data_IF_577468353485
#
_entry.id   IF_577468353485
#
_cell.length_a   1.000
_cell.length_b   1.000
_cell.length_c   1.000
_cell.angle_alpha   90.00
_cell.angle_beta   90.00
_cell.angle_gamma   90.00
#
_symmetry.space_group_name_H-M   'P 1'
#
loop_
_entity.id
_entity.type
_entity.pdbx_description
1 polymer ?
#
# COMPACT_ATOMS: atom_id res chain seq x y z
N UNK A 1 13.00 9.49 22.90
CA UNK A 1 13.69 10.04 21.43
C UNK A 1 12.77 10.59 20.58
N UNK A 2 13.27 11.57 19.93
CA UNK A 2 12.88 11.98 18.96
C UNK A 2 12.13 11.29 17.72
N UNK A 3 10.88 10.73 17.47
CA UNK A 3 10.64 10.33 16.05
C UNK A 3 11.04 10.06 15.05
N UNK A 4 11.78 9.74 14.45
CA UNK A 4 12.47 9.30 13.49
C UNK A 4 11.47 9.40 11.67
N UNK A 5 11.67 10.63 11.09
CA UNK A 5 10.51 10.30 9.63
C UNK A 5 11.71 10.18 8.60
N UNK A 6 10.95 8.96 8.12
CA UNK A 6 11.51 8.84 6.34
C UNK A 6 10.58 9.03 5.54
N UNK A 7 10.80 9.38 4.37
CA UNK A 7 9.39 10.38 3.53
C UNK A 7 8.32 11.01 3.62
N UNK A 8 8.33 11.48 5.18
CA UNK A 8 7.05 11.88 5.50
C UNK A 8 6.49 10.79 6.13
N UNK A 9 7.13 9.58 6.47
CA UNK A 9 6.35 8.87 7.57
C UNK A 9 7.43 8.15 8.83
N UNK A 10 6.82 7.72 10.35
CA UNK A 10 7.30 7.41 11.17
C UNK A 10 8.27 6.04 10.75
N UNK A 11 9.71 6.03 10.99
CA UNK A 11 10.67 4.88 10.16
C UNK A 11 9.99 3.76 11.29
N UNK A 12 9.58 3.48 12.55
CA UNK A 12 8.84 2.44 13.35
C UNK A 12 7.55 1.97 12.88
N UNK A 13 6.95 2.60 12.01
CA UNK A 13 5.50 2.12 11.61
C UNK A 13 6.01 1.63 9.93
N UNK A 14 6.80 2.09 9.48
CA UNK A 14 7.76 1.41 8.23
C UNK A 14 8.26 0.08 8.67
N UNK A 15 9.18 0.00 9.81
CA UNK A 15 9.76 -1.05 10.04
C UNK A 15 8.21 -2.27 10.73
N UNK A 16 7.43 -1.92 10.68
CA UNK A 16 6.39 -2.81 11.61
C UNK A 16 5.89 -3.10 10.09
N UNK A 17 5.31 -2.17 9.07
CA UNK A 17 4.64 -2.36 7.57
C UNK A 17 5.43 -3.81 6.83
N UNK A 18 6.90 -3.45 6.86
CA UNK A 18 7.81 -4.15 6.50
C UNK A 18 7.69 -5.73 6.92
N UNK A 19 7.61 -5.88 8.14
CA UNK A 19 8.30 -7.19 8.87
C UNK A 19 6.66 -7.55 9.12
N UNK A 20 5.39 -6.95 9.19
CA UNK A 20 3.92 -7.45 8.52
C UNK A 20 4.03 -8.31 7.05
N UNK A 21 4.40 -7.25 6.44
CA UNK A 21 4.73 -7.65 4.67
C UNK A 21 5.46 -9.11 4.35
N UNK A 22 6.74 -9.27 5.18
CA UNK A 22 7.14 -10.64 5.33
C UNK A 22 6.82 -11.64 6.13
N UNK A 23 6.06 -11.57 6.84
CA UNK A 23 5.37 -12.58 8.03
C UNK A 23 4.20 -13.12 7.24
N UNK A 24 3.62 -12.37 5.94
CA UNK A 24 2.71 -12.40 5.06
C UNK A 24 3.12 -12.94 3.91
N UNK A 25 3.60 -12.67 3.10
CA UNK A 25 4.31 -13.16 1.86
C UNK A 25 5.06 -14.59 1.96
N UNK A 26 5.47 -15.00 3.61
CA UNK A 26 5.79 -16.12 3.96
C UNK A 26 4.69 -17.36 3.61
N UNK A 27 3.94 -16.95 4.71
CA UNK A 27 2.42 -17.58 5.04
C UNK A 27 1.59 -17.76 4.14
N UNK A 28 1.18 -16.85 3.11
CA UNK A 28 0.47 -16.70 2.04
C UNK A 28 0.96 -17.40 0.54
N UNK A 29 1.90 -18.42 0.37
CA UNK A 29 2.47 -18.89 -0.37
C UNK A 29 1.62 -20.66 0.02
N UNK A 30 0.93 -20.68 1.11
CA UNK A 30 0.37 -21.97 0.86
C UNK A 30 -1.48 -21.54 1.21
N UNK A 31 -1.37 -20.45 1.27
CA UNK A 31 -3.24 -20.12 1.90
C UNK A 31 -4.22 -19.98 0.11
N UNK A 32 -5.20 -20.79 0.09
CA UNK A 32 -5.56 -21.00 -1.05
C UNK A 32 -7.31 -20.31 -0.97
N UNK A 33 -7.62 -20.06 0.47
CA UNK A 33 -9.05 -19.44 0.82
C UNK A 33 -9.62 -18.12 1.75
N UNK A 34 -10.17 -17.47 1.61
CA UNK A 34 -10.49 -16.39 2.41
C UNK A 34 -10.75 -16.42 3.30
N UNK A 35 -10.96 -17.55 3.84
CA UNK A 35 -11.55 -17.82 5.92
C UNK A 35 -9.95 -18.27 6.40
N UNK A 36 -9.08 -18.91 5.38
CA UNK A 36 -8.00 -19.32 5.92
C UNK A 36 -6.77 -18.06 6.30
N UNK A 37 -7.43 -16.91 5.43
CA UNK A 37 -6.27 -15.90 5.46
C UNK A 37 -7.07 -14.98 6.54
N UNK A 38 -8.44 -14.77 7.10
CA UNK A 38 -9.04 -14.11 8.10
C UNK A 38 -9.32 -14.86 9.18
N UNK A 39 -8.64 -16.18 9.27
CA UNK A 39 -8.40 -16.55 10.07
C UNK A 39 -6.49 -16.51 10.82
N UNK A 40 -5.86 -16.32 10.10
CA UNK A 40 -4.73 -15.92 10.40
C UNK A 40 -4.93 -14.02 11.13
N UNK A 41 -5.49 -13.37 10.21
CA UNK A 41 -5.71 -12.11 10.62
C UNK A 41 -7.16 -11.81 11.01
N UNK A 42 -7.10 -11.72 12.42
CA UNK A 42 -8.77 -11.47 12.84
C UNK A 42 -9.67 -9.98 12.21
N UNK A 43 -8.17 -8.59 11.84
CA UNK A 43 -8.80 -7.27 11.56
C UNK A 43 -8.35 -6.99 10.16
N UNK A 44 -8.57 -8.42 9.38
CA UNK A 44 -8.32 -8.55 7.51
C UNK A 44 -9.35 -7.90 6.86
N UNK A 45 -11.11 -7.69 7.39
CA UNK A 45 -11.91 -7.06 7.32
C UNK A 45 -12.50 -5.48 7.66
N UNK A 46 -11.81 -5.11 8.52
CA UNK A 46 -11.54 -3.71 8.85
C UNK A 46 -10.36 -3.34 8.25
N UNK A 47 -9.25 -3.85 7.77
CA UNK A 47 -8.14 -3.20 6.45
C UNK A 47 -9.55 -3.21 5.23
N UNK A 48 -9.38 -4.23 4.96
CA UNK A 48 -10.22 -3.89 3.54
C UNK A 48 -11.92 -3.00 3.66
N UNK A 49 -12.22 -2.68 4.74
CA UNK A 49 -12.93 -1.37 4.94
C UNK A 49 -12.20 -0.48 5.09
N UNK A 50 -11.08 -0.11 5.51
CA UNK A 50 -10.06 1.21 5.18
C UNK A 50 -10.03 1.29 3.64
N UNK A 51 -9.35 0.05 2.97
CA UNK A 51 -9.06 0.64 2.34
C UNK A 51 -9.96 0.67 0.90
N UNK A 52 -11.08 0.34 1.47
CA UNK A 52 -12.24 0.58 0.11
C UNK A 52 -13.52 1.86 0.70
N UNK A 53 -12.47 2.88 1.67
CA UNK A 53 -13.07 3.45 2.03
C UNK A 53 -12.72 5.00 1.35
N UNK A 54 -11.80 4.61 0.29
CA UNK A 54 -11.41 5.34 -0.86
C UNK A 54 -11.13 4.59 -2.35
N UNK A 55 -10.96 5.14 -3.22
CA UNK A 55 -11.41 4.41 -4.53
C UNK A 55 -10.02 3.37 -5.16
N UNK A 56 -10.03 2.53 -4.47
CA UNK A 56 -8.84 1.51 -4.50
C UNK A 56 -9.30 1.04 -5.43
N UNK A 57 -8.44 1.20 -6.83
CA UNK A 57 -9.25 0.37 -8.26
C UNK A 57 -7.87 -0.49 -8.75
N UNK A 58 -7.90 -2.00 -8.76
CA UNK A 58 -7.36 -2.57 -9.54
C UNK A 58 -7.27 -2.37 -11.15
N UNK A 59 -5.99 -2.14 -12.00
CA UNK A 59 -6.02 -2.09 -12.80
C UNK A 59 -5.14 -3.09 -13.92
N UNK A 60 -5.04 -2.95 -15.03
CA UNK A 60 -4.29 -3.57 -16.10
C UNK A 60 -2.90 -2.84 -16.23
N UNK A 61 -1.28 -3.09 -16.30
CA UNK A 61 -0.60 -1.96 -16.51
C UNK A 61 -0.87 -1.00 -17.90
N UNK A 62 -1.10 -1.70 -18.45
CA UNK A 62 -1.53 -1.32 -19.70
C UNK A 62 -2.74 0.11 -19.43
N UNK A 63 -3.67 0.12 -18.31
CA UNK A 63 -4.65 0.57 -18.22
C UNK A 63 -4.34 2.15 -16.69
N UNK A 64 -3.29 1.90 -16.51
CA UNK A 64 -2.72 3.20 -15.19
C UNK A 64 -3.31 4.01 -15.60
N UNK A 65 -3.71 5.06 -15.17
CA UNK A 65 -4.26 6.26 -15.61
C UNK A 65 -2.95 7.50 -15.64
N UNK A 66 -2.95 8.37 -16.97
CA UNK A 66 -1.56 9.31 -16.63
C UNK A 66 -2.13 10.14 -15.51
N UNK A 67 -1.01 11.15 -14.95
CA UNK A 67 -1.12 12.16 -14.02
C UNK A 67 -2.48 13.28 -13.93
N UNK A 68 -2.83 13.27 -14.86
CA UNK A 68 -3.59 14.43 -15.11
C UNK A 68 -5.27 13.31 -13.74
N UNK A 69 -5.33 12.24 -13.43
CA UNK A 69 -6.45 11.57 -13.04
C UNK A 69 -5.95 11.69 -11.32
N UNK A 70 -4.68 11.91 -11.31
CA UNK A 70 -4.34 11.90 -10.14
C UNK A 70 -4.49 12.96 -9.36
N UNK A 71 -5.17 13.90 -10.00
CA UNK A 71 -5.36 15.14 -9.12
C UNK A 71 -6.67 14.94 -7.87
N UNK A 72 -7.77 14.11 -8.46
CA UNK A 72 -8.97 13.74 -7.90
C UNK A 72 -8.24 12.49 -6.69
N UNK A 73 -8.74 13.43 -5.20
CA UNK A 73 -8.73 13.09 -4.12
C UNK A 73 -9.14 11.62 -3.55
N UNK A 74 -8.84 10.76 -2.84
CA UNK A 74 -8.78 9.39 -2.50
C UNK A 74 -9.01 8.02 -3.92
N UNK A 75 -8.31 8.59 -4.66
CA UNK A 75 -8.42 7.70 -5.36
C UNK A 75 -7.12 6.94 -5.55
N UNK A 76 -7.08 5.87 -5.66
CA UNK A 76 -5.74 5.22 -5.99
C UNK A 76 -6.06 3.82 -6.84
N UNK A 77 -4.94 3.95 -8.23
CA UNK A 77 -4.93 2.90 -9.26
C UNK A 77 -4.13 2.28 -8.49
N UNK A 78 -4.03 0.70 -8.61
CA UNK A 78 -2.93 -0.20 -8.60
C UNK A 78 -3.04 -1.48 -9.54
N UNK A 79 -1.83 -1.90 -9.76
CA UNK A 79 -1.67 -3.18 -10.44
C UNK A 79 -1.82 -4.50 -9.60
N UNK A 80 -2.66 -5.62 -9.68
CA UNK A 80 -2.54 -6.42 -8.92
C UNK A 80 -1.32 -7.40 -8.59
N UNK A 81 -0.69 -6.97 -7.83
CA UNK A 81 0.85 -7.95 -7.39
C UNK A 81 0.41 -8.99 -6.18
N UNK A 82 -0.69 -9.47 -5.61
CA UNK A 82 -0.27 -10.64 -4.80
C UNK A 82 -1.86 -11.00 -4.96
N UNK A 83 -2.12 -11.92 -4.09
CA UNK A 83 -3.46 -12.70 -4.01
C UNK A 83 -4.95 -12.26 -3.57
N UNK A 84 -4.40 -10.58 -3.05
CA UNK A 84 -5.35 -10.20 -1.73
C UNK A 84 -5.38 -8.77 -2.20
N UNK A 85 -6.23 -7.28 -2.42
CA UNK A 85 -6.25 -6.29 -2.84
C UNK A 85 -5.51 -5.40 -1.35
N UNK A 86 -6.33 -6.29 -0.14
CA UNK A 86 -4.99 -5.37 1.12
C UNK A 86 -3.37 -6.13 0.81
N UNK A 87 -3.08 -6.82 0.46
CA UNK A 87 -1.38 -7.10 0.22
C UNK A 87 -0.92 -6.22 -1.18
N UNK A 88 -1.82 -6.57 -2.25
CA UNK A 88 -1.25 -5.44 -3.30
C UNK A 88 -0.82 -3.90 -2.63
N UNK A 89 -2.22 -3.42 -2.21
CA UNK A 89 -2.35 -1.65 -1.60
C UNK A 89 -0.85 -1.73 -0.74
N UNK A 90 -0.61 -2.65 0.59
CA UNK A 90 0.14 -2.52 1.39
C UNK A 90 1.72 -2.90 0.79
N UNK A 91 1.90 -3.35 -0.27
CA UNK A 91 2.84 -3.68 -1.13
C UNK A 91 3.45 -2.28 -1.84
N UNK A 92 2.57 -1.73 -2.50
CA UNK A 92 2.93 -0.68 -2.97
C UNK A 92 2.64 0.64 -2.48
N UNK A 93 2.09 0.61 -1.15
CA UNK A 93 2.64 1.73 -0.33
C UNK A 93 3.92 1.77 0.02
N UNK A 94 4.41 0.56 0.93
CA UNK A 94 5.69 0.26 1.47
C UNK A 94 6.50 0.65 -0.02
N UNK A 95 6.17 -0.03 -1.54
CA UNK A 95 7.46 0.25 -2.21
C UNK A 95 7.79 1.78 -2.05
N UNK A 96 6.22 2.25 -2.68
CA UNK A 96 6.54 3.78 -2.99
C UNK A 96 7.13 4.47 -1.67
N UNK A 97 7.30 4.32 -0.52
CA UNK A 97 7.83 4.95 0.60
C UNK A 97 9.21 4.53 0.40
N UNK A 98 9.90 3.17 0.23
CA UNK A 98 11.10 2.58 0.49
C UNK A 98 12.10 3.74 -0.47
N UNK A 99 11.03 3.76 -1.79
CA UNK A 99 12.02 4.16 -3.04
C UNK A 99 11.52 5.83 -3.00
N UNK A 100 10.97 6.25 -2.29
CA UNK A 100 11.01 7.78 -1.56
C UNK A 100 10.23 8.54 -2.95
N UNK A 101 8.99 8.07 -3.40
CA UNK A 101 7.73 7.94 -4.38
C UNK A 101 6.59 8.08 -3.79
N UNK A 102 6.91 9.03 -2.74
CA UNK A 102 5.83 9.86 -2.10
C UNK A 102 5.89 11.10 -1.84
N UNK A 103 5.04 11.66 -2.27
CA UNK A 103 4.85 13.49 -2.36
C UNK A 103 3.44 13.75 -1.26
N UNK A 104 4.15 14.46 0.01
CA UNK A 104 3.00 15.51 0.50
C UNK A 104 2.36 16.73 0.06
N UNK A 105 0.75 16.82 0.20
CA UNK A 105 0.37 18.08 -0.63
C UNK A 105 -0.39 18.29 0.22
N UNK A 106 -0.23 19.34 1.33
CA UNK A 106 -1.32 19.59 2.20
C UNK A 106 -1.87 18.54 3.15
N UNK A 107 -2.97 17.89 3.28
CA UNK A 107 -3.62 16.66 3.72
C UNK A 107 -3.57 15.35 3.09
N UNK A 108 -3.05 15.40 2.03
CA UNK A 108 -3.21 14.50 1.52
C UNK A 108 -1.66 13.87 0.82
N UNK A 109 -1.32 12.80 -0.16
CA UNK A 109 -0.44 11.93 0.07
C UNK A 109 -0.36 11.13 -1.32
N UNK A 110 0.89 11.62 -2.64
CA UNK A 110 0.38 11.49 -3.64
C UNK A 110 1.34 9.40 -3.38
N UNK A 111 0.75 8.60 -3.85
CA UNK A 111 1.37 7.46 -3.84
C UNK A 111 1.79 6.90 -5.66
N UNK A 112 3.48 6.65 -5.40
CA UNK A 112 3.64 6.49 -7.03
C UNK A 112 4.58 5.10 -6.68
N UNK A 113 4.03 4.23 -7.49
CA UNK A 113 4.93 3.00 -7.47
C UNK A 113 5.53 2.99 -8.97
N UNK A 114 6.61 2.01 -9.33
CA UNK A 114 6.71 1.54 -10.44
C UNK A 114 8.03 0.59 -10.36
N UNK A 115 7.71 0.01 -11.46
CA UNK A 115 8.59 -1.21 -12.13
C UNK A 115 9.64 -0.09 -12.87
N UNK A 116 10.74 -0.48 -12.94
CA UNK A 116 11.70 -0.50 -14.11
C UNK A 116 12.09 -1.17 -15.27
N UNK A 117 11.88 -1.70 -16.08
CA UNK A 117 11.96 -2.37 -17.50
C UNK A 117 13.84 -2.80 -17.41
N UNK A 118 14.36 -3.71 -17.07
CA UNK A 118 15.78 -3.94 -16.88
C UNK A 118 16.51 -3.58 -18.22
N UNK A 119 15.86 -3.79 -19.36
CA UNK A 119 16.30 -3.58 -20.71
C UNK A 119 16.22 -1.77 -21.27
N UNK A 120 14.82 -1.59 -21.60
CA UNK A 120 14.80 -0.38 -21.56
C UNK A 120 14.85 0.84 -20.62
N UNK A 121 15.13 0.81 -19.38
CA UNK A 121 15.15 1.70 -18.62
C UNK A 121 13.69 2.41 -18.29
N UNK A 122 12.49 1.84 -18.71
CA UNK A 122 11.53 2.90 -18.99
C UNK A 122 10.63 2.51 -17.58
N UNK A 123 10.12 3.46 -17.17
CA UNK A 123 9.49 3.16 -15.95
C UNK A 123 8.05 3.08 -16.46
N UNK A 124 7.55 1.37 -15.65
CA UNK A 124 5.99 1.28 -15.63
C UNK A 124 5.46 1.20 -14.66
N UNK A 125 4.75 2.05 -14.24
CA UNK A 125 4.02 2.61 -13.07
C UNK A 125 2.87 1.35 -12.65
N UNK A 126 3.09 1.00 -11.16
CA UNK A 126 2.39 0.17 -11.11
C UNK A 126 1.33 0.48 -9.70
N UNK A 127 1.32 1.32 -8.81
CA UNK A 127 0.28 2.03 -8.52
C UNK A 127 0.85 4.01 -8.36
N UNK A 128 -0.76 4.52 -8.36
CA UNK A 128 -0.79 6.01 -8.69
C UNK A 128 -1.94 6.58 -7.94
N UNK A 129 -1.87 7.22 -7.00
CA UNK A 129 -3.31 7.75 -6.67
C UNK A 129 -2.99 9.40 -5.97
N UNK A 130 -3.81 9.53 -4.94
CA UNK A 130 -3.84 10.50 -4.13
C UNK A 130 -4.76 10.12 -2.97
N UNK A 131 -4.46 9.58 -2.19
CA UNK A 131 -5.24 9.93 -0.41
C UNK A 131 -4.79 10.81 0.53
N UNK A 132 -5.94 10.94 1.34
CA UNK A 132 -5.90 11.46 2.67
C UNK A 132 -5.07 11.45 3.60
N UNK A 133 -4.25 11.79 4.48
CA UNK A 133 -2.69 11.44 5.41
C UNK A 133 -3.64 10.16 6.44
N UNK A 134 -4.87 11.06 6.69
CA UNK A 134 -5.33 10.29 7.73
C UNK A 134 -6.16 8.83 7.82
N UNK A 135 -6.36 9.01 6.55
CA UNK A 135 -6.81 7.32 6.07
C UNK A 135 -5.57 6.12 5.63
N UNK A 136 -4.37 6.83 5.55
CA UNK A 136 -3.36 6.30 5.05
C UNK A 136 -2.94 5.93 6.65
N UNK A 137 -2.89 6.85 7.72
CA UNK A 137 -2.56 6.52 9.05
C UNK A 137 -3.25 5.41 9.85
N UNK A 138 -4.72 5.45 9.45
CA UNK A 138 -5.65 4.31 10.25
C UNK A 138 -5.69 3.20 9.66
N UNK A 139 -4.62 3.36 8.56
CA UNK A 139 -4.58 1.69 7.80
C UNK A 139 -3.03 1.03 8.32
N UNK A 140 -1.95 2.36 8.74
CA UNK A 140 -0.75 2.08 9.15
C UNK A 140 -1.58 1.37 10.97
N UNK A 141 -2.01 2.21 11.30
CA UNK A 141 -1.38 1.92 12.91
C UNK A 141 -2.46 0.24 13.16
N UNK A 142 -3.40 0.07 12.31
CA UNK A 142 -4.04 -1.36 12.41
C UNK A 142 -3.29 -2.15 11.54
N UNK A 143 -2.12 -2.17 10.40
CA UNK A 143 -1.25 -3.26 10.30
C UNK A 143 -0.81 -3.59 11.71
N UNK A 144 -0.06 -1.89 12.93
CA UNK A 144 1.19 -2.06 13.97
C UNK A 144 0.18 -2.94 15.08
N UNK A 145 -1.06 -2.90 15.08
CA UNK A 145 -1.82 -3.61 16.40
C UNK A 145 -2.55 -5.24 15.65
N UNK A 146 -2.38 -5.72 14.31
CA UNK A 146 -2.26 -6.93 14.28
C UNK A 146 -0.35 -7.53 14.18
N UNK A 147 0.26 -7.34 14.57
CA UNK A 147 2.25 -7.15 14.40
C UNK A 147 2.27 -7.56 15.79
N UNK A 148 1.66 -6.84 16.92
CA UNK A 148 1.79 -6.93 18.16
C UNK A 148 1.04 -8.38 19.43
N UNK A 149 0.11 -9.25 18.49
CA UNK A 149 -0.55 -10.22 18.76
C UNK A 149 0.21 -11.69 18.44
#
# INVERSE_FOLDING_TARGET
MPIKMINGFNEDKLFILYAYLCRYEHKIKGINTLKELTSMYPNLHKLESLISSFSCNIVKRESMPAMGLLALPNILYMTNSKNSKVLSFLTHIRNSIAHGQIMKEKDYIHIIDYSENKNTKEKIYTARGKVEIPKIEAILDLVIENVEL
#
